data_IF_656574553874
#
_entry.id   IF_656574553874
#
_cell.length_a   1.000
_cell.length_b   1.000
_cell.length_c   1.000
_cell.angle_alpha   90.00
_cell.angle_beta   90.00
_cell.angle_gamma   90.00
#
_symmetry.space_group_name_H-M   'P 1'
#
loop_
_entity.id
_entity.type
_entity.pdbx_description
1 polymer ?
#
# COMPACT_ATOMS: atom_id res chain seq x y z
N UNK A 1 4.50 2.49 6.06
CA UNK A 1 3.84 1.29 5.42
C UNK A 1 3.15 0.03 5.88
N UNK A 2 2.61 0.14 5.65
CA UNK A 2 1.37 -1.16 6.14
C UNK A 2 1.63 -2.26 6.45
N UNK A 3 1.36 -3.18 7.57
CA UNK A 3 2.40 -4.50 7.81
C UNK A 3 1.26 -5.48 8.55
N UNK A 4 1.60 -6.14 8.05
CA UNK A 4 1.03 -7.41 8.78
C UNK A 4 2.02 -8.27 9.92
N UNK A 5 1.65 -8.62 10.93
CA UNK A 5 1.96 -9.82 11.53
C UNK A 5 1.08 -11.06 12.02
N UNK A 6 1.47 -12.35 11.48
CA UNK A 6 0.45 -13.41 11.72
C UNK A 6 1.04 -14.04 13.21
N UNK A 7 -0.24 -14.45 13.92
CA UNK A 7 -0.06 -14.86 15.42
C UNK A 7 -0.55 -15.64 15.39
N UNK A 8 0.02 -17.08 15.47
CA UNK A 8 -0.49 -18.06 16.47
C UNK A 8 -0.27 -18.68 17.91
N UNK A 9 -1.31 -18.17 18.47
CA UNK A 9 -1.17 -18.55 19.72
C UNK A 9 -2.02 -19.07 20.81
N UNK A 10 -1.46 -20.84 20.59
CA UNK A 10 -2.57 -22.11 20.91
C UNK A 10 -2.74 -21.61 22.32
N UNK A 11 -2.00 -21.11 23.07
CA UNK A 11 -2.41 -20.83 24.91
C UNK A 11 -3.09 -19.31 25.31
N UNK A 12 -3.40 -18.33 24.33
CA UNK A 12 -4.12 -16.81 24.63
C UNK A 12 -4.97 -16.92 25.03
N UNK A 13 -5.87 -16.54 25.47
CA UNK A 13 -7.42 -15.34 25.71
C UNK A 13 -7.56 -14.96 24.42
N UNK A 14 -8.87 -15.25 24.21
CA UNK A 14 -9.29 -14.46 23.08
C UNK A 14 -8.99 -13.18 22.32
N UNK A 15 -7.87 -12.50 22.18
CA UNK A 15 -7.88 -10.76 21.91
C UNK A 15 -9.34 -10.38 21.32
N UNK A 16 -10.20 -9.58 21.32
CA UNK A 16 -11.28 -8.73 20.55
C UNK A 16 -10.65 -8.64 19.73
N UNK A 17 -11.77 -8.59 18.30
CA UNK A 17 -11.39 -7.94 17.59
C UNK A 17 -11.62 -6.78 16.98
N UNK A 18 -10.84 -5.91 17.26
CA UNK A 18 -10.52 -4.09 17.11
C UNK A 18 -10.23 -4.02 16.03
N UNK A 19 -11.05 -2.91 15.66
CA UNK A 19 -10.55 -1.79 14.61
C UNK A 19 -9.94 -0.44 14.40
N UNK A 20 -9.32 0.49 14.12
CA UNK A 20 -9.16 1.58 14.61
C UNK A 20 -8.66 2.20 13.52
N UNK A 21 -9.73 3.82 13.65
CA UNK A 21 -9.28 4.62 12.77
C UNK A 21 -8.21 5.58 12.29
N UNK A 22 -7.94 5.74 11.59
CA UNK A 22 -6.59 6.80 12.01
C UNK A 22 -6.83 8.04 11.18
N UNK A 23 -6.37 9.24 11.38
CA UNK A 23 -6.35 10.66 10.81
C UNK A 23 -4.63 10.85 10.55
N UNK A 24 -4.35 11.48 9.49
CA UNK A 24 -2.94 11.79 8.81
C UNK A 24 -2.68 13.43 9.51
N UNK A 25 -4.09 14.01 9.76
CA UNK A 25 -3.85 15.37 10.67
C UNK A 25 -4.12 15.55 11.67
N UNK A 26 -3.54 14.11 12.57
CA UNK A 26 -3.69 13.67 13.92
C UNK A 26 -2.21 13.41 14.55
N UNK A 27 -1.48 13.36 15.49
CA UNK A 27 -0.70 13.31 16.09
C UNK A 27 -1.02 12.88 17.57
N UNK A 28 -0.95 11.51 17.93
CA UNK A 28 -0.34 9.81 16.92
C UNK A 28 -1.56 9.65 15.64
N UNK A 29 -0.88 9.41 14.69
CA UNK A 29 -1.94 9.36 14.21
C UNK A 29 -3.00 7.95 13.78
N UNK A 30 -2.76 6.85 14.32
CA UNK A 30 -2.87 5.87 14.75
C UNK A 30 -3.25 5.26 16.28
N UNK A 31 -3.60 4.97 17.23
CA UNK A 31 -3.79 4.33 18.73
C UNK A 31 -2.35 3.65 18.48
N UNK A 32 -1.45 3.77 19.73
CA UNK A 32 -0.49 3.21 20.26
C UNK A 32 -0.30 1.62 21.36
N UNK A 33 -1.88 1.82 21.66
CA UNK A 33 -2.29 0.73 22.09
C UNK A 33 -4.03 0.36 21.52
N UNK A 34 -4.14 -1.14 21.35
CA UNK A 34 -5.76 -1.51 20.99
C UNK A 34 -5.47 -2.64 21.39
N UNK A 35 -6.69 -2.93 21.77
CA UNK A 35 -7.11 -4.03 22.40
C UNK A 35 -6.36 -4.59 23.98
N UNK A 36 -5.36 -4.06 24.19
CA UNK A 36 -4.65 -4.69 25.41
C UNK A 36 -3.19 -4.76 24.82
N UNK A 37 -3.20 -4.40 23.45
CA UNK A 37 -1.92 -5.22 22.74
C UNK A 37 -1.00 -3.75 22.35
N UNK A 38 0.32 -3.68 22.80
CA UNK A 38 1.32 -2.16 22.40
C UNK A 38 2.73 -3.10 21.36
N UNK A 39 3.17 -2.16 20.37
CA UNK A 39 3.81 -2.52 19.65
C UNK A 39 4.93 -1.99 19.32
N UNK A 40 6.44 -2.07 19.59
CA UNK A 40 7.30 -1.25 19.06
C UNK A 40 8.72 -2.29 17.53
N UNK A 41 9.16 -1.14 17.42
CA UNK A 41 10.04 -1.84 16.11
C UNK A 41 11.12 -0.52 16.57
N UNK A 42 12.56 -0.95 17.00
CA UNK A 42 13.81 -0.20 17.06
C UNK A 42 13.50 0.57 18.00
N UNK A 43 12.73 0.77 19.40
CA UNK A 43 12.00 0.68 20.45
C UNK A 43 11.42 2.37 19.86
N UNK A 44 10.53 2.38 18.86
CA UNK A 44 10.13 3.26 18.35
C UNK A 44 8.37 2.37 18.33
N UNK A 45 7.16 2.90 19.15
CA UNK A 45 5.84 3.02 19.21
C UNK A 45 5.50 2.76 18.03
N UNK A 46 4.80 1.63 17.68
CA UNK A 46 3.72 1.32 16.51
C UNK A 46 2.32 1.68 16.16
N UNK A 47 2.07 2.53 15.08
CA UNK A 47 0.72 3.10 15.37
C UNK A 47 -0.15 1.26 14.78
N UNK A 48 -1.27 1.46 15.74
CA UNK A 48 -2.16 -0.22 15.32
C UNK A 48 -3.57 0.27 14.68
N UNK A 49 -3.42 -0.54 13.35
CA UNK A 49 -4.70 -0.34 12.74
C UNK A 49 -6.09 -1.20 12.69
N UNK A 50 -6.13 -2.63 13.30
CA UNK A 50 -6.33 -3.32 13.56
C UNK A 50 -5.80 -4.91 14.07
N UNK A 51 -6.47 -5.17 14.80
CA UNK A 51 -5.97 -6.64 15.63
C UNK A 51 -7.35 -7.18 15.80
N UNK A 52 -6.83 -8.77 15.11
CA UNK A 52 -7.84 -10.27 15.32
C UNK A 52 -6.89 -11.26 16.16
N UNK A 53 -7.92 -12.45 16.49
CA UNK A 53 -6.99 -13.41 17.12
C UNK A 53 -5.80 -14.07 16.37
N UNK A 54 -5.35 -13.83 15.04
CA UNK A 54 -4.67 -14.22 14.29
C UNK A 54 -3.38 -13.17 14.03
N UNK A 55 -3.95 -12.21 13.80
CA UNK A 55 -3.30 -10.86 12.84
C UNK A 55 -3.73 -9.59 13.35
N UNK A 56 -2.04 -8.82 13.68
CA UNK A 56 -2.27 -7.27 14.43
C UNK A 56 -1.71 -6.71 12.58
N UNK A 57 -2.45 -5.98 12.21
CA UNK A 57 -2.31 -4.74 10.94
C UNK A 57 -1.45 -3.50 12.06
N UNK A 58 -0.11 -2.81 11.36
CA UNK A 58 0.06 -1.76 11.79
C UNK A 58 0.81 -1.48 10.80
N UNK A 59 0.96 0.22 10.96
CA UNK A 59 1.78 1.26 10.32
C UNK A 59 3.22 1.21 10.89
N UNK A 60 3.99 0.92 10.18
CA UNK A 60 5.41 0.52 10.27
C UNK A 60 5.77 2.27 10.89
N UNK A 61 6.55 1.94 11.75
CA UNK A 61 7.45 3.66 12.57
C UNK A 61 8.09 4.61 11.42
N UNK A 62 7.92 5.93 11.48
CA UNK A 62 8.83 6.41 10.15
C UNK A 62 9.73 7.02 11.00
N UNK A 63 10.82 6.83 10.11
CA UNK A 63 12.47 7.49 10.74
C UNK A 63 13.16 5.92 11.02
N UNK A 64 12.95 5.04 10.69
CA UNK A 64 13.48 3.70 10.73
C UNK A 64 14.50 3.74 9.07
N UNK A 65 15.60 3.45 9.50
CA UNK A 65 16.57 4.19 8.52
C UNK A 65 17.16 2.42 7.33
N UNK A 66 17.23 2.34 6.58
CA UNK A 66 17.34 1.30 5.56
C UNK A 66 19.22 1.38 5.72
N UNK A 67 19.67 2.48 6.54
CA UNK A 67 21.05 2.51 6.55
C UNK A 67 21.31 2.68 4.63
N UNK A 68 22.80 2.49 4.54
CA UNK A 68 23.47 2.21 3.22
C UNK A 68 23.64 0.82 2.16
N UNK A 69 23.02 -0.28 3.56
CA UNK A 69 23.01 -1.77 3.08
C UNK A 69 21.90 -2.07 2.07
N UNK A 70 20.97 -1.32 1.35
CA UNK A 70 19.31 -1.23 1.45
C UNK A 70 18.54 -2.02 2.28
N UNK A 71 19.04 -2.67 3.30
CA UNK A 71 17.79 -3.17 4.07
C UNK A 71 18.69 -2.93 5.97
N UNK A 72 18.07 -2.94 6.60
CA UNK A 72 18.18 -2.82 7.76
C UNK A 72 16.98 -3.36 8.82
N UNK A 73 17.90 -4.31 9.67
CA UNK A 73 17.18 -5.31 11.00
C UNK A 73 17.29 -4.61 12.08
N UNK A 74 15.64 -4.44 12.46
CA UNK A 74 15.34 -4.05 13.71
C UNK A 74 14.87 -4.71 15.22
N UNK A 75 15.26 -4.75 16.12
CA UNK A 75 13.90 -5.74 17.43
C UNK A 75 12.81 -5.00 16.75
N UNK A 76 11.28 -5.79 17.13
CA UNK A 76 10.36 -5.66 17.26
C UNK A 76 9.90 -6.54 18.96
N UNK A 77 9.00 -5.97 19.36
CA UNK A 77 8.32 -6.18 20.64
C UNK A 77 7.04 -6.31 20.82
N UNK A 78 6.30 -6.90 21.02
CA UNK A 78 4.62 -7.16 20.88
C UNK A 78 4.55 -7.72 22.34
N UNK A 79 3.44 -6.47 22.62
CA UNK A 79 3.16 -6.76 24.50
C UNK A 79 1.34 -7.18 24.30
N UNK A 80 1.50 -8.70 24.19
CA UNK A 80 -0.41 -8.59 24.50
C UNK A 80 -0.94 -9.16 25.97
N UNK A 81 -1.05 -8.40 26.57
CA UNK A 81 -1.78 -8.14 28.05
C UNK A 81 -0.60 -8.51 29.06
N UNK A 82 0.39 -8.29 29.03
CA UNK A 82 1.58 -9.25 29.77
C UNK A 82 2.26 -9.87 29.28
N UNK A 83 1.80 -10.52 28.11
CA UNK A 83 2.94 -11.89 27.37
C UNK A 83 3.78 -10.87 26.03
N UNK A 84 5.17 -10.87 26.26
CA UNK A 84 5.79 -10.10 25.70
C UNK A 84 6.19 -11.42 24.55
N UNK A 85 6.39 -10.77 22.78
CA UNK A 85 6.65 -11.63 21.93
C UNK A 85 8.21 -10.41 21.69
N UNK A 86 9.18 -11.15 21.16
CA UNK A 86 10.20 -10.87 20.62
C UNK A 86 11.06 -11.19 19.35
N UNK A 87 11.12 -10.65 18.56
CA UNK A 87 12.13 -10.97 17.58
C UNK A 87 12.73 -10.15 16.47
N UNK A 88 13.31 -9.88 15.38
CA UNK A 88 13.76 -9.07 14.65
C UNK A 88 12.73 -8.99 13.40
N UNK A 89 12.92 -7.61 12.57
CA UNK A 89 12.64 -7.11 11.35
C UNK A 89 12.97 -6.24 10.51
N UNK A 90 13.21 -6.98 9.32
CA UNK A 90 14.10 -6.58 8.41
C UNK A 90 13.18 -5.44 7.49
N UNK A 91 14.04 -3.97 7.76
CA UNK A 91 13.25 -2.96 6.93
C UNK A 91 14.01 -2.69 5.25
N UNK A 92 13.24 -2.87 4.00
CA UNK A 92 13.81 -2.50 3.20
C UNK A 92 13.66 -1.10 2.62
N UNK A 93 13.78 -0.71 1.52
CA UNK A 93 13.66 0.89 1.57
C UNK A 93 12.10 0.83 0.71
N UNK A 94 11.67 -0.20 -0.20
CA UNK A 94 10.27 -0.13 -0.55
C UNK A 94 9.81 -1.47 -0.47
N UNK A 95 8.46 -2.06 -0.13
CA UNK A 95 7.73 -2.96 -0.73
C UNK A 95 6.32 -3.20 -0.85
N UNK A 96 6.39 -2.47 -2.13
CA UNK A 96 5.00 -1.82 -2.87
C UNK A 96 3.85 -3.40 -2.48
N UNK A 97 2.34 -2.75 -2.38
CA UNK A 97 1.90 -3.82 -2.53
C UNK A 97 0.88 -3.12 -3.06
N UNK A 98 -0.48 -3.81 -3.57
CA UNK A 98 -1.65 -2.86 -4.42
C UNK A 98 -3.11 -3.32 -3.74
N UNK A 99 -3.82 -2.43 -3.08
CA UNK A 99 -5.25 -3.24 -2.75
C UNK A 99 -6.05 -3.23 -3.47
N UNK A 100 -6.75 -3.85 -3.13
CA UNK A 100 -8.10 -4.86 -3.59
C UNK A 100 -9.52 -4.52 -2.94
N UNK A 101 -10.31 -4.61 -3.79
CA UNK A 101 -11.96 -3.67 -3.54
C UNK A 101 -12.44 -5.78 -2.88
N UNK A 102 -11.78 -6.40 -3.30
CA UNK A 102 -12.80 -7.71 -3.01
C UNK A 102 -12.75 -7.51 -0.97
N UNK A 103 -13.82 -8.12 -0.52
CA UNK A 103 -14.02 -8.43 1.40
C UNK A 103 -13.25 -9.64 1.75
N UNK A 104 -12.52 -10.38 0.74
CA UNK A 104 -11.51 -11.38 1.46
C UNK A 104 -10.24 -10.95 0.56
N UNK A 105 -9.36 -10.69 1.44
CA UNK A 105 -7.86 -11.09 0.82
C UNK A 105 -7.78 -12.37 0.09
N UNK A 106 -7.24 -12.38 -0.82
CA UNK A 106 -6.51 -13.47 -1.85
C UNK A 106 -6.02 -13.05 -3.16
N UNK A 107 -5.37 -14.10 -3.97
CA UNK A 107 -4.74 -14.14 -4.79
C UNK A 107 -6.06 -13.39 -6.21
N UNK A 108 -5.42 -12.71 -6.83
CA UNK A 108 -6.01 -12.16 -7.47
C UNK A 108 -7.43 -11.58 -7.08
N UNK A 109 -7.84 -10.59 -7.82
CA UNK A 109 -8.94 -9.94 -7.07
C UNK A 109 -8.87 -8.32 -7.79
N UNK A 110 -9.63 -7.60 -7.50
CA UNK A 110 -9.95 -6.37 -8.26
C UNK A 110 -9.05 -5.48 -8.01
N UNK A 111 -8.25 -4.81 -8.49
CA UNK A 111 -7.67 -3.69 -7.60
C UNK A 111 -8.38 -2.48 -7.24
N UNK A 112 -7.86 -2.03 -6.46
CA UNK A 112 -8.72 -0.44 -6.07
C UNK A 112 -7.89 0.79 -6.93
N UNK A 113 -8.67 0.97 -7.54
CA UNK A 113 -8.59 1.66 -8.64
C UNK A 113 -9.88 2.74 -9.42
N UNK A 114 -9.35 3.97 -9.32
CA UNK A 114 -10.03 4.71 -9.62
C UNK A 114 -10.00 5.98 -10.67
N UNK A 115 -10.81 5.84 -11.87
CA UNK A 115 -10.39 7.09 -12.71
C UNK A 115 -10.91 8.39 -12.29
N UNK A 116 -9.54 9.39 -11.78
CA UNK A 116 -9.21 10.65 -11.38
C UNK A 116 -9.72 11.68 -12.65
N UNK A 117 -10.00 11.59 -13.95
CA UNK A 117 -10.16 12.36 -14.76
C UNK A 117 -11.07 13.38 -14.43
N UNK A 118 -11.89 13.68 -13.98
CA UNK A 118 -12.88 14.31 -13.46
C UNK A 118 -13.08 14.25 -12.09
N UNK A 119 -13.90 15.23 -11.83
CA UNK A 119 -14.43 15.64 -10.15
C UNK A 119 -15.46 14.21 -9.63
N UNK A 120 -15.89 13.63 -10.58
CA UNK A 120 -16.53 12.65 -10.34
C UNK A 120 -15.58 11.13 -10.61
N UNK A 121 -15.22 10.40 -9.50
CA UNK A 121 -14.04 9.73 -9.87
C UNK A 121 -15.31 8.42 -10.21
N UNK A 122 -14.47 7.36 -11.50
CA UNK A 122 -15.45 6.52 -11.69
C UNK A 122 -14.39 4.58 -12.00
N UNK A 123 -15.15 4.12 -11.19
CA UNK A 123 -14.61 2.41 -11.38
C UNK A 123 -14.58 1.85 -12.35
N UNK A 124 -14.15 0.73 -12.60
CA UNK A 124 -13.81 -0.16 -13.70
C UNK A 124 -15.55 -0.53 -14.74
N UNK A 125 -15.65 -0.63 -15.75
CA UNK A 125 -14.38 -0.90 -16.65
C UNK A 125 -14.17 0.56 -17.25
N UNK A 126 -12.62 0.57 -17.41
CA UNK A 126 -11.51 1.71 -18.11
C UNK A 126 -11.63 1.98 -19.31
N UNK A 127 -11.74 2.91 -19.83
CA UNK A 127 -11.07 3.50 -21.21
C UNK A 127 -10.03 4.26 -21.13
N UNK A 128 -9.34 3.88 -22.06
CA UNK A 128 -7.87 4.84 -22.66
C UNK A 128 -7.89 6.51 -22.56
N UNK A 129 -9.20 6.82 -23.16
CA UNK A 129 -9.32 8.25 -23.27
C UNK A 129 -10.97 8.37 -22.10
N UNK A 130 -11.18 9.45 -21.45
CA UNK A 130 -12.15 9.81 -20.99
C UNK A 130 -12.64 11.40 -21.42
N UNK A 131 -13.83 11.56 -21.76
CA UNK A 131 -14.44 12.62 -22.13
C UNK A 131 -14.20 13.89 -20.74
N UNK A 132 -13.48 14.95 -20.34
CA UNK A 132 -13.57 15.66 -19.39
C UNK A 132 -14.67 16.86 -19.85
N UNK A 133 -15.68 16.32 -18.39
CA UNK A 133 -16.62 17.20 -18.29
C UNK A 133 -16.74 18.50 -18.74
N UNK A 134 -15.49 19.52 -17.90
CA UNK A 134 -15.29 20.56 -18.53
C UNK A 134 -14.47 20.74 -19.94
N UNK A 135 -15.14 21.06 -21.15
CA UNK A 135 -14.58 21.72 -22.02
C UNK A 135 -15.28 20.58 -23.37
N UNK A 136 -15.27 19.20 -22.87
CA UNK A 136 -16.19 18.24 -24.05
C UNK A 136 -15.13 17.70 -24.63
N UNK A 137 -14.18 17.87 -24.20
CA UNK A 137 -12.73 16.55 -25.08
C UNK A 137 -12.22 15.62 -24.64
N UNK A 138 -12.10 15.12 -25.25
CA UNK A 138 -11.40 13.62 -25.18
C UNK A 138 -10.31 13.61 -24.20
N UNK A 139 -9.63 13.29 -23.57
CA UNK A 139 -7.99 13.59 -22.75
C UNK A 139 -8.16 12.14 -22.55
N UNK A 140 -6.37 11.66 -22.04
CA UNK A 140 -6.18 10.31 -21.84
C UNK A 140 -6.32 10.08 -20.26
N UNK A 141 -6.83 9.00 -20.07
CA UNK A 141 -7.69 8.73 -18.90
C UNK A 141 -6.44 8.40 -17.63
N UNK A 142 -6.59 9.33 -16.37
CA UNK A 142 -5.91 9.39 -15.45
C UNK A 142 -6.30 8.61 -14.42
N UNK A 143 -5.89 7.43 -13.97
CA UNK A 143 -6.13 6.19 -13.08
C UNK A 143 -5.20 6.62 -11.34
N UNK A 144 -5.92 6.09 -10.65
CA UNK A 144 -5.50 6.90 -8.94
C UNK A 144 -5.70 5.53 -8.72
N UNK A 145 -3.87 4.42 -8.25
CA UNK A 145 -3.87 3.50 -7.75
C UNK A 145 -3.58 3.72 -6.34
N UNK A 146 -4.25 2.76 -5.35
CA UNK A 146 -4.39 2.65 -4.18
C UNK A 146 -3.61 1.44 -3.56
N UNK A 147 -1.97 1.94 -3.09
CA UNK A 147 -0.87 0.91 -2.47
C UNK A 147 -0.61 1.55 -1.39
N UNK A 148 0.22 0.17 -0.71
CA UNK A 148 0.83 0.35 0.40
C UNK A 148 2.74 0.28 -0.16
N UNK A 149 3.08 0.42 1.14
CA UNK A 149 4.97 0.06 0.78
C UNK A 149 5.57 1.54 0.03
N UNK A 150 5.42 2.21 -0.23
CA UNK A 150 5.74 3.54 -1.06
C UNK A 150 5.33 4.60 -0.07
N UNK A 151 5.33 4.78 0.72
CA UNK A 151 5.50 5.98 1.90
C UNK A 151 6.58 6.42 2.52
N UNK A 152 7.85 5.88 1.97
CA UNK A 152 9.17 6.20 2.52
C UNK A 152 9.84 6.61 0.84
N UNK A 153 9.32 6.83 -0.07
CA UNK A 153 10.25 6.99 -1.59
C UNK A 153 10.13 8.60 -1.79
N UNK A 154 10.85 8.78 -1.86
CA UNK A 154 11.85 10.11 -2.45
C UNK A 154 12.14 10.46 -3.67
N UNK A 155 12.34 11.64 -4.40
CA UNK A 155 12.53 12.10 -5.06
C UNK A 155 13.92 11.33 -5.89
N UNK A 156 14.43 10.59 -5.35
CA UNK A 156 15.21 9.47 -6.04
C UNK A 156 14.77 7.96 -6.13
N UNK A 157 13.74 7.86 -5.76
CA UNK A 157 13.01 6.64 -6.43
C UNK A 157 11.69 6.79 -7.59
N UNK A 158 11.87 5.74 -8.33
CA UNK A 158 11.06 5.69 -9.71
C UNK A 158 9.74 4.54 -9.07
N UNK A 159 8.50 4.90 -9.10
CA UNK A 159 7.78 4.05 -9.71
C UNK A 159 7.00 3.77 -10.38
N UNK A 160 7.29 2.12 -10.79
CA UNK A 160 6.98 1.57 -12.30
C UNK A 160 5.57 0.86 -11.94
N UNK A 161 4.81 1.49 -12.72
CA UNK A 161 3.12 0.74 -12.22
C UNK A 161 2.86 -0.08 -13.95
N UNK A 162 3.04 -1.38 -14.10
CA UNK A 162 3.44 -2.51 -15.14
C UNK A 162 1.48 -2.85 -14.84
N UNK A 163 1.13 -2.56 -15.79
CA UNK A 163 -0.73 -2.96 -16.51
C UNK A 163 -0.32 -4.29 -18.00
N UNK A 164 -0.25 -5.42 -17.26
CA UNK A 164 0.12 -6.59 -18.35
C UNK A 164 1.36 -6.87 -18.58
N UNK A 165 1.28 -6.04 -20.01
CA UNK A 165 3.00 -6.21 -20.79
C UNK A 165 3.42 -4.95 -20.38
N UNK A 166 2.56 -3.81 -20.44
CA UNK A 166 3.08 -1.96 -20.67
C UNK A 166 3.35 -1.57 -18.95
N UNK A 167 4.42 -0.72 -18.98
CA UNK A 167 4.91 -0.48 -18.27
C UNK A 167 4.71 1.69 -18.15
N UNK A 168 4.35 2.07 -17.26
CA UNK A 168 4.32 3.40 -16.68
C UNK A 168 5.40 3.49 -15.75
N UNK A 169 6.58 5.39 -16.25
CA UNK A 169 7.52 5.20 -15.20
C UNK A 169 6.56 6.46 -14.44
N UNK A 170 6.51 6.49 -13.41
CA UNK A 170 5.79 7.68 -12.18
C UNK A 170 7.31 8.33 -11.52
N UNK A 171 7.21 9.69 -11.71
CA UNK A 171 8.63 9.96 -10.97
C UNK A 171 8.09 10.45 -9.75
N UNK A 172 8.65 10.28 -8.90
CA UNK A 172 8.06 10.40 -7.22
C UNK A 172 8.12 12.52 -6.82
N UNK A 173 6.88 13.18 -6.45
CA UNK A 173 7.06 14.38 -6.31
C UNK A 173 6.45 14.87 -4.97
N UNK A 174 6.53 15.80 -4.93
CA UNK A 174 5.89 16.02 -3.68
C UNK A 174 4.33 16.29 -3.88
N UNK A 175 3.73 15.74 -5.25
CA UNK A 175 1.71 15.78 -5.05
C UNK A 175 2.11 14.69 -5.81
N UNK A 176 2.83 13.38 -5.61
CA UNK A 176 2.47 12.10 -6.21
C UNK A 176 3.68 11.04 -5.76
N UNK A 177 3.52 9.97 -4.95
CA UNK A 177 2.35 9.76 -4.52
C UNK A 177 1.57 10.61 -3.21
N UNK A 178 0.41 10.39 -2.71
CA UNK A 178 -0.25 10.99 -1.96
C UNK A 178 -0.04 10.25 -0.80
N UNK A 179 -0.21 10.76 0.52
CA UNK A 179 -0.38 9.86 1.41
C UNK A 179 -2.23 9.60 2.02
N UNK A 180 -2.93 8.98 1.76
CA UNK A 180 -4.60 9.11 1.96
C UNK A 180 -5.02 8.66 3.32
N UNK A 181 -3.71 7.73 4.04
CA UNK A 181 -4.39 7.24 4.73
C UNK A 181 -3.04 6.75 5.76
N UNK A 182 -2.98 6.27 7.22
CA UNK A 182 -1.60 5.81 7.50
C UNK A 182 -1.85 4.79 7.09
N UNK A 183 -0.73 4.57 6.58
CA UNK A 183 0.05 3.51 5.77
C UNK A 183 -0.10 3.21 4.26
N UNK A 184 -1.11 4.09 4.04
CA UNK A 184 -1.81 4.17 2.73
C UNK A 184 -1.63 5.32 1.80
N UNK A 185 -1.08 4.94 0.65
CA UNK A 185 -0.54 5.95 -0.56
C UNK A 185 -1.74 5.52 -1.69
N UNK A 186 -1.94 6.77 -2.72
CA UNK A 186 -2.32 7.16 -3.62
C UNK A 186 -1.41 7.22 -4.32
N UNK A 187 -1.07 6.88 -5.83
CA UNK A 187 -0.45 7.16 -6.92
C UNK A 187 -1.60 7.44 -8.30
N UNK A 188 -1.58 8.55 -9.10
CA UNK A 188 -1.68 9.11 -9.98
C UNK A 188 -1.12 8.30 -11.63
N UNK A 189 -1.97 8.04 -12.35
CA UNK A 189 -0.41 7.96 -13.41
C UNK A 189 -1.67 8.04 -14.97
N UNK A 190 -1.41 7.85 -15.62
CA UNK A 190 -1.93 8.37 -17.31
C UNK A 190 -1.67 6.88 -17.33
N UNK A 191 -3.10 6.14 -17.76
CA UNK A 191 -3.06 4.94 -18.69
C UNK A 191 -2.86 5.01 -20.30
N UNK A 192 -1.66 3.77 -20.42
CA UNK A 192 -1.48 4.24 -21.68
C UNK A 192 -2.30 3.77 -23.14
N UNK A 193 -2.31 4.25 -24.47
CA UNK A 193 -2.81 4.16 -25.15
C UNK A 193 -3.25 2.88 -25.70
N UNK A 194 -1.77 2.10 -25.48
CA UNK A 194 -1.56 0.62 -26.38
C UNK A 194 -2.36 -0.16 -25.49
N UNK A 195 -3.10 0.14 -24.11
CA UNK A 195 -4.11 -0.78 -23.42
C UNK A 195 -4.98 -0.63 -24.18
N UNK A 196 -5.41 -0.08 -25.37
CA UNK A 196 -6.47 -0.50 -25.73
C UNK A 196 -7.36 -1.21 -26.03
N UNK A 197 -8.58 -1.92 -25.36
CA UNK A 197 -9.07 -3.25 -25.95
C UNK A 197 -8.40 -4.33 -24.96
N UNK A 198 -7.01 -3.76 -24.13
CA UNK A 198 -6.66 -5.46 -23.63
C UNK A 198 -7.34 -5.99 -22.46
N UNK A 199 -8.60 -5.69 -22.35
CA UNK A 199 -9.45 -6.53 -21.37
C UNK A 199 -8.82 -6.42 -20.02
N UNK A 200 -9.01 -7.81 -19.33
CA UNK A 200 -8.64 -8.05 -17.90
C UNK A 200 -6.80 -8.16 -17.75
N UNK A 201 -6.54 -7.16 -17.04
CA UNK A 201 -4.77 -7.41 -17.13
C UNK A 201 -4.47 -7.09 -15.72
N UNK A 202 -3.10 -7.73 -15.44
CA UNK A 202 -2.54 -8.03 -13.65
C UNK A 202 -1.97 -6.61 -13.59
N UNK A 203 -1.92 -5.89 -12.37
CA UNK A 203 -1.44 -4.43 -12.33
C UNK A 203 -0.18 -5.26 -10.87
N UNK A 204 0.90 -4.95 -11.58
CA UNK A 204 2.12 -5.21 -10.57
C UNK A 204 2.92 -3.80 -10.04
N UNK A 205 3.28 -3.13 -9.52
CA UNK A 205 4.35 -2.07 -8.95
C UNK A 205 5.50 -2.58 -8.54
N UNK A 206 6.39 -1.67 -8.96
CA UNK A 206 7.92 -1.82 -8.72
C UNK A 206 8.35 -0.44 -8.53
N UNK A 207 9.33 -0.32 -7.42
CA UNK A 207 9.60 0.77 -7.37
C UNK A 207 11.44 0.55 -7.36
N UNK A 208 11.85 1.56 -8.11
CA UNK A 208 13.12 1.75 -8.31
C UNK A 208 13.77 2.39 -7.55
N UNK A 209 15.32 1.76 -7.07
CA UNK A 209 15.77 2.18 -5.84
C UNK A 209 17.72 1.75 -5.96
N UNK A 210 18.36 2.53 -6.30
CA UNK A 210 19.98 2.25 -6.22
C UNK A 210 20.46 0.93 -6.58
N UNK A 211 20.08 1.45 -7.93
CA UNK A 211 19.87 -0.09 -8.94
C UNK A 211 19.46 -1.20 -8.18
N UNK A 212 18.60 -1.39 -7.65
CA UNK A 212 18.09 -2.52 -6.83
C UNK A 212 16.02 -1.92 -7.67
N UNK A 213 15.35 -3.32 -7.58
CA UNK A 213 13.72 -3.14 -7.96
C UNK A 213 13.06 -4.00 -6.90
N UNK A 214 11.90 -3.64 -6.06
CA UNK A 214 11.32 -3.91 -5.14
C UNK A 214 9.67 -4.14 -5.66
N UNK A 215 9.44 -5.12 -6.12
CA UNK A 215 8.18 -5.51 -6.67
C UNK A 215 6.94 -5.71 -5.66
N UNK A 216 6.14 -5.44 -6.51
CA UNK A 216 4.45 -6.42 -5.49
C UNK A 216 4.21 -8.03 -6.14
N UNK A 217 3.37 -8.42 -5.98
CA UNK A 217 2.93 -9.87 -6.17
C UNK A 217 2.87 -10.00 -7.72
N UNK A 218 3.63 -11.17 -7.56
CA UNK A 218 3.55 -11.23 -9.65
C UNK A 218 2.37 -11.61 -10.09
N UNK A 219 2.42 -11.71 -11.69
CA UNK A 219 1.05 -11.44 -12.44
C UNK A 219 -0.25 -12.75 -12.21
N UNK A 220 0.21 -13.52 -11.54
CA UNK A 220 -0.55 -15.24 -11.25
C UNK A 220 -1.33 -14.45 -9.85
N UNK A 221 -1.16 -13.67 -8.89
CA UNK A 221 -1.52 -13.33 -8.11
C UNK A 221 -1.44 -11.47 -7.53
N UNK A 222 -0.92 -11.12 -8.46
CA UNK A 222 -1.76 -9.08 -8.36
C UNK A 222 -2.78 -9.12 -8.86
N UNK A 223 -3.14 -8.39 -8.42
CA UNK A 223 -4.83 -7.34 -8.58
C UNK A 223 -5.08 -7.22 -9.85
N UNK A 224 -6.11 -7.21 -10.49
CA UNK A 224 -6.45 -7.15 -11.77
C UNK A 224 -7.24 -5.69 -12.02
N UNK A 225 -7.16 -5.52 -13.22
CA UNK A 225 -7.87 -3.94 -13.82
C UNK A 225 -8.50 -4.18 -15.11
N UNK A 226 -9.45 -3.77 -15.38
CA UNK A 226 -10.63 -4.00 -16.63
C UNK A 226 -10.24 -3.21 -17.64
N UNK A 227 -9.79 -2.93 -18.85
CA UNK A 227 -9.58 -1.95 -19.84
C UNK A 227 -10.53 -2.71 -21.08
N UNK A 228 -11.54 -1.07 -21.49
CA UNK A 228 -12.08 -1.37 -22.80
C UNK A 228 -11.09 -0.89 -23.98
#
# INVERSE_FOLDING_TARGET
MLAVVNLDSSFIRPIPNKTAVGSISRAPQLPMELAGVTMTIGGATVGLKSISRREITFVVPLGLSTGNSNEASYPFVINIRGVVYKGNVTIVPARPDVFTRSPSPGPGGRALVQNVTNRVFTTEPFAISTLKIKGGRRVATILRLYLTGVARVDARFIIVIRIGNRSTAVSVSSSNPILVEPGISAVDFQLPAELKGAGDQPVVVSVLFAGGEYSSRLDDTAPRIFIL
#
